data_IF_385754940783
#
_entry.id   IF_385754940783
#
_cell.length_a   1.000
_cell.length_b   1.000
_cell.length_c   1.000
_cell.angle_alpha   90.00
_cell.angle_beta   90.00
_cell.angle_gamma   90.00
#
_symmetry.space_group_name_H-M   'P 1'
#
loop_
_entity.id
_entity.type
_entity.pdbx_description
1 polymer ?
#
# COMPACT_ATOMS: atom_id res chain seq x y z
N UNK A 1 -19.62 5.00 29.81
CA UNK A 1 -19.52 4.86 28.62
C UNK A 1 -18.62 5.48 27.54
N UNK A 2 -18.09 4.12 27.33
CA UNK A 2 -16.81 4.99 25.99
C UNK A 2 -17.53 4.75 24.92
N UNK A 3 -17.48 5.69 23.94
CA UNK A 3 -18.23 5.60 22.50
C UNK A 3 -16.78 6.48 22.18
N UNK A 4 -16.35 5.67 20.31
CA UNK A 4 -15.42 5.71 20.04
C UNK A 4 -15.82 6.04 18.13
N UNK A 5 -15.13 7.09 17.53
CA UNK A 5 -16.09 7.23 15.92
C UNK A 5 -14.56 7.34 15.57
N UNK A 6 -14.84 6.54 14.29
CA UNK A 6 -13.56 6.45 13.27
C UNK A 6 -14.29 6.48 11.97
N UNK A 7 -13.34 7.02 11.03
CA UNK A 7 -13.42 7.50 9.56
C UNK A 7 -12.74 8.20 9.00
N UNK A 8 -12.78 8.14 8.00
CA UNK A 8 -11.69 9.86 6.77
C UNK A 8 -11.53 10.73 7.42
N UNK A 9 -11.23 11.03 7.67
CA UNK A 9 -11.07 12.88 8.09
C UNK A 9 -12.18 13.88 7.63
N UNK A 10 -12.09 13.79 6.13
CA UNK A 10 -13.06 14.95 5.29
C UNK A 10 -14.79 14.34 6.16
N UNK A 11 -15.16 12.99 5.95
CA UNK A 11 -16.23 12.56 6.13
C UNK A 11 -16.48 12.70 7.64
N UNK A 12 -15.36 12.71 8.74
CA UNK A 12 -15.67 12.95 10.04
C UNK A 12 -15.66 14.59 10.23
N UNK A 13 -15.45 15.50 9.77
CA UNK A 13 -15.56 16.82 9.53
C UNK A 13 -16.83 16.89 9.32
N UNK A 14 -17.38 16.92 7.98
CA UNK A 14 -18.57 16.57 7.20
C UNK A 14 -19.77 16.09 8.64
N UNK A 15 -19.39 15.25 9.37
CA UNK A 15 -20.63 14.80 10.14
C UNK A 15 -20.37 15.72 11.25
N UNK A 16 -19.66 15.94 11.94
CA UNK A 16 -19.25 16.96 13.18
C UNK A 16 -20.42 18.34 12.73
N UNK A 17 -19.73 18.86 11.51
CA UNK A 17 -20.59 20.17 10.89
C UNK A 17 -21.98 19.80 11.07
N UNK A 18 -22.89 18.72 10.13
CA UNK A 18 -23.83 18.77 10.09
C UNK A 18 -24.67 18.72 11.29
N UNK A 19 -24.06 17.88 12.78
CA UNK A 19 -24.66 18.01 13.79
C UNK A 19 -23.75 18.63 14.68
N UNK A 20 -24.08 19.91 15.32
CA UNK A 20 -23.05 20.63 15.96
C UNK A 20 -23.20 20.43 17.57
N UNK A 21 -24.27 19.53 18.21
CA UNK A 21 -24.41 18.96 19.46
C UNK A 21 -23.38 17.51 19.68
N UNK A 22 -22.96 17.35 18.23
CA UNK A 22 -21.37 15.68 18.26
C UNK A 22 -20.49 16.35 19.16
N UNK A 23 -19.88 17.66 17.61
CA UNK A 23 -18.59 18.13 18.43
C UNK A 23 -18.24 18.48 20.07
N UNK A 24 -19.23 19.13 20.50
CA UNK A 24 -18.97 19.26 21.73
C UNK A 24 -18.97 18.00 22.71
N UNK A 25 -19.76 16.90 22.01
CA UNK A 25 -20.02 15.50 22.80
C UNK A 25 -18.99 14.63 22.78
N UNK A 26 -18.36 14.98 21.65
CA UNK A 26 -16.87 14.48 21.05
C UNK A 26 -15.16 14.92 20.83
N UNK A 27 -14.93 15.29 22.42
CA UNK A 27 -13.82 16.46 22.71
C UNK A 27 -12.79 16.29 22.56
N UNK A 28 -12.35 15.17 22.01
CA UNK A 28 -10.88 14.54 21.66
C UNK A 28 -10.73 14.30 20.28
N UNK A 29 -10.09 14.33 19.20
CA UNK A 29 -9.60 14.57 17.84
C UNK A 29 -8.59 13.98 17.52
N UNK A 30 -8.65 12.53 17.24
CA UNK A 30 -7.13 11.99 17.11
C UNK A 30 -7.21 12.02 15.88
N UNK A 31 -5.88 12.23 15.03
CA UNK A 31 -5.81 12.56 13.09
C UNK A 31 -4.71 11.61 13.30
N UNK A 32 -4.95 10.04 12.47
CA UNK A 32 -3.16 9.52 11.74
C UNK A 32 -3.02 9.95 10.66
N UNK A 33 -1.86 10.53 10.37
CA UNK A 33 -1.21 10.94 9.27
C UNK A 33 -1.69 9.57 8.17
N UNK A 34 -1.39 9.52 7.20
CA UNK A 34 -1.45 8.51 5.56
C UNK A 34 0.81 8.32 6.28
N UNK A 35 0.58 7.09 5.92
CA UNK A 35 2.33 7.05 5.93
C UNK A 35 3.18 7.72 4.44
N UNK A 36 4.17 8.34 5.03
CA UNK A 36 5.21 8.34 3.67
C UNK A 36 5.78 7.22 3.13
N UNK A 37 6.67 7.15 1.73
CA UNK A 37 6.90 6.50 1.42
C UNK A 37 8.09 5.78 2.23
N UNK A 38 8.86 6.38 2.63
CA UNK A 38 9.73 5.51 3.66
C UNK A 38 8.84 4.33 4.42
N UNK A 39 8.19 5.08 5.43
CA UNK A 39 7.18 4.20 6.03
C UNK A 39 6.68 2.92 5.72
N UNK A 40 5.95 3.45 4.16
CA UNK A 40 4.85 2.10 3.57
C UNK A 40 6.51 1.28 3.66
N UNK A 41 7.91 1.09 3.01
CA UNK A 41 8.29 0.92 2.93
C UNK A 41 9.28 -0.28 4.03
N UNK A 42 9.24 0.49 5.08
CA UNK A 42 9.25 -0.07 6.20
C UNK A 42 8.32 -1.26 6.48
N UNK A 43 6.96 -0.77 6.77
CA UNK A 43 5.57 -1.68 6.54
C UNK A 43 6.40 -3.02 5.53
N UNK A 44 6.41 -2.41 4.20
CA UNK A 44 6.53 -3.32 3.35
C UNK A 44 7.52 -4.59 3.73
N UNK A 45 8.90 -3.85 4.43
CA UNK A 45 9.94 -4.79 4.71
C UNK A 45 9.66 -5.83 6.17
N UNK A 46 8.99 -5.13 6.67
CA UNK A 46 8.38 -6.42 7.95
C UNK A 46 7.27 -7.57 7.54
N UNK A 47 6.48 -7.06 6.70
CA UNK A 47 5.67 -8.05 5.87
C UNK A 47 6.40 -8.92 5.12
N UNK A 48 7.16 -8.32 4.81
CA UNK A 48 8.41 -9.99 3.90
C UNK A 48 8.70 -10.65 4.68
N UNK A 49 9.20 -9.94 5.50
CA UNK A 49 10.34 -10.30 6.50
C UNK A 49 9.27 -11.67 7.47
N UNK A 50 8.26 -11.68 7.21
CA UNK A 50 6.87 -12.48 8.15
C UNK A 50 6.94 -13.55 7.91
N UNK A 51 7.17 -13.52 6.07
CA UNK A 51 6.95 -14.55 5.09
C UNK A 51 8.27 -15.26 4.66
N UNK A 52 9.32 -15.09 5.79
CA UNK A 52 10.63 -15.03 5.57
C UNK A 52 11.18 -15.12 4.33
N UNK A 53 11.11 -13.97 3.52
CA UNK A 53 11.21 -12.97 1.94
C UNK A 53 12.35 -12.22 1.95
N UNK A 54 13.26 -12.49 1.46
CA UNK A 54 13.97 -11.10 1.32
C UNK A 54 13.80 -10.54 0.10
N UNK A 55 14.75 -9.45 -0.20
CA UNK A 55 14.61 -8.59 -1.39
C UNK A 55 16.05 -7.91 -1.32
N UNK A 56 16.35 -7.89 -2.96
CA UNK A 56 18.08 -7.48 -3.43
C UNK A 56 17.82 -5.75 -3.06
N UNK A 57 18.62 -5.37 -3.09
CA UNK A 57 19.09 -4.15 -3.01
C UNK A 57 18.24 -3.03 -4.03
N UNK A 58 18.54 -3.95 -5.28
CA UNK A 58 18.26 -3.08 -6.81
C UNK A 58 17.05 -3.22 -6.79
N UNK A 59 16.04 -4.08 -5.88
CA UNK A 59 14.66 -4.36 -5.97
C UNK A 59 14.06 -3.82 -5.29
N UNK A 60 14.71 -3.84 -3.98
CA UNK A 60 13.83 -2.28 -3.12
C UNK A 60 14.09 -1.34 -3.86
N UNK A 61 15.19 -0.91 -4.38
CA UNK A 61 15.06 0.65 -4.94
C UNK A 61 13.61 0.87 -5.83
N UNK A 62 14.09 -0.06 -7.01
CA UNK A 62 12.89 -0.13 -7.83
C UNK A 62 11.40 -0.17 -6.87
N UNK A 63 11.25 -0.89 -6.24
CA UNK A 63 9.75 -1.04 -5.21
C UNK A 63 9.63 0.02 -4.65
N UNK A 64 10.69 0.74 -4.18
CA UNK A 64 10.58 2.52 -3.61
C UNK A 64 9.86 3.42 -4.59
N UNK A 65 10.78 3.12 -5.52
CA UNK A 65 10.30 3.98 -6.48
C UNK A 65 8.90 3.87 -7.04
N UNK A 66 8.17 2.63 -7.24
CA UNK A 66 6.50 2.14 -7.16
C UNK A 66 5.97 3.54 -6.10
N UNK A 67 6.55 2.76 -5.04
CA UNK A 67 5.60 3.39 -3.49
C UNK A 67 5.61 4.50 -3.92
N UNK A 68 6.99 5.43 -4.07
CA UNK A 68 6.67 7.16 -4.48
C UNK A 68 5.86 7.70 -5.64
N UNK A 69 5.69 6.93 -6.46
CA UNK A 69 4.72 7.37 -7.23
C UNK A 69 3.03 6.77 -7.21
N UNK A 70 3.11 6.19 -6.32
CA UNK A 70 1.61 5.79 -6.36
C UNK A 70 1.45 6.92 -4.72
N UNK A 71 2.63 7.17 -4.36
CA UNK A 71 1.89 8.00 -2.99
C UNK A 71 1.79 9.30 -3.31
N UNK A 72 2.72 9.86 -4.06
CA UNK A 72 2.25 11.08 -5.24
C UNK A 72 0.92 10.79 -6.23
N UNK A 73 0.39 9.84 -6.08
CA UNK A 73 -1.20 9.89 -6.91
C UNK A 73 -2.02 9.85 -5.82
N UNK A 74 -1.90 10.17 -4.46
CA UNK A 74 -2.62 9.69 -3.70
C UNK A 74 -4.40 9.79 -3.66
N UNK A 75 -4.93 9.53 -3.54
CA UNK A 75 -6.67 9.82 -3.63
C UNK A 75 -7.27 9.63 -2.31
N UNK A 76 -8.09 10.14 -2.34
CA UNK A 76 -9.26 10.38 -0.93
C UNK A 76 -9.18 8.60 0.14
N UNK A 77 -9.25 8.10 -0.67
CA UNK A 77 -9.76 6.60 -0.83
C UNK A 77 -8.20 5.67 -0.43
N UNK A 78 -7.19 6.28 -0.43
CA UNK A 78 -5.54 5.53 -0.45
C UNK A 78 -5.81 4.94 0.67
N UNK A 79 -5.60 3.57 0.79
CA UNK A 79 -5.05 2.74 2.17
C UNK A 79 -3.87 2.20 1.96
N UNK A 80 -3.25 3.07 2.80
CA UNK A 80 -1.86 3.17 2.48
C UNK A 80 -0.67 1.71 2.85
N UNK A 81 -1.31 1.56 4.26
CA UNK A 81 -0.74 0.04 4.96
C UNK A 81 -1.50 -0.95 3.80
N UNK A 82 -2.60 -0.95 3.93
CA UNK A 82 -3.51 -2.31 3.31
C UNK A 82 -2.71 -2.08 1.75
N UNK A 83 -2.74 -1.12 1.38
CA UNK A 83 -2.13 -1.07 -0.10
C UNK A 83 -0.81 -1.99 -0.52
N UNK A 84 0.11 -1.40 0.41
CA UNK A 84 1.47 -2.15 0.43
C UNK A 84 1.14 -3.37 0.84
N UNK A 85 0.38 -4.17 1.50
CA UNK A 85 0.12 -5.72 1.93
C UNK A 85 -0.38 -6.40 1.06
N UNK A 86 -1.35 -5.70 0.27
CA UNK A 86 -1.99 -6.26 -1.26
C UNK A 86 -1.10 -6.23 -2.48
N UNK A 87 -0.33 -5.19 -2.17
CA UNK A 87 0.59 -5.17 -3.59
C UNK A 87 1.81 -5.81 -3.33
N UNK A 88 2.19 -6.42 -2.10
CA UNK A 88 2.84 -8.09 -1.70
C UNK A 88 2.01 -9.19 -2.08
N UNK A 89 1.00 -9.54 -0.99
CA UNK A 89 0.36 -10.65 -1.22
C UNK A 89 -0.41 -10.85 -3.02
N UNK A 90 -0.91 -9.71 -3.28
CA UNK A 90 -1.31 -9.88 -5.01
C UNK A 90 -0.42 -10.14 -6.40
N UNK A 91 0.40 -9.20 -6.07
CA UNK A 91 1.54 -9.40 -7.04
C UNK A 91 2.95 -9.42 -6.65
N UNK A 92 3.53 -9.21 -5.78
CA UNK A 92 4.83 -9.68 -5.53
C UNK A 92 5.04 -11.28 -5.40
N UNK A 93 4.39 -11.73 -4.57
CA UNK A 93 4.35 -12.91 -4.02
C UNK A 93 4.13 -13.98 -5.22
N UNK A 94 2.91 -13.83 -6.36
CA UNK A 94 2.40 -14.44 -7.27
C UNK A 94 3.78 -14.70 -8.31
N UNK A 95 4.45 -13.41 -8.73
CA UNK A 95 5.39 -13.26 -9.41
C UNK A 95 6.13 -13.84 -9.37
N UNK A 96 7.15 -14.15 -7.83
CA UNK A 96 7.74 -14.45 -7.12
C UNK A 96 7.32 -16.19 -7.46
N UNK A 97 6.29 -16.85 -7.14
CA UNK A 97 5.70 -18.16 -7.24
C UNK A 97 5.64 -18.50 -8.62
N UNK A 98 5.34 -17.96 -9.64
CA UNK A 98 5.34 -18.00 -10.91
C UNK A 98 7.15 -18.17 -11.62
N UNK A 99 7.74 -17.70 -11.34
CA UNK A 99 9.40 -17.83 -11.50
C UNK A 99 9.60 -19.01 -11.19
N UNK A 100 9.41 -19.77 -10.05
CA UNK A 100 9.54 -20.17 -9.09
C UNK A 100 9.44 -21.73 -9.89
N UNK A 101 7.97 -21.67 -9.88
CA UNK A 101 6.70 -22.99 -9.98
C UNK A 101 6.75 -22.72 -12.28
N UNK A 102 6.74 -21.89 -12.42
CA UNK A 102 6.54 -22.14 -13.91
C UNK A 102 7.48 -22.02 -15.36
N UNK A 103 8.84 -21.01 -14.49
CA UNK A 103 9.93 -21.10 -15.14
C UNK A 103 11.01 -21.92 -14.66
N UNK A 104 10.68 -22.93 -13.72
CA UNK A 104 11.57 -23.69 -12.91
C UNK A 104 12.95 -23.14 -12.39
N UNK A 105 12.85 -21.49 -12.50
CA UNK A 105 14.18 -21.03 -11.05
C UNK A 105 14.06 -21.31 -9.95
N UNK A 106 14.49 -21.91 -9.29
CA UNK A 106 14.73 -22.34 -7.92
C UNK A 106 15.85 -21.45 -7.43
N UNK A 107 16.87 -20.90 -8.34
CA UNK A 107 17.67 -20.33 -7.25
C UNK A 107 17.16 -18.58 -6.78
N UNK A 108 17.26 -18.80 -5.38
CA UNK A 108 16.73 -17.51 -5.08
C UNK A 108 15.00 -17.47 -4.85
N UNK A 109 14.81 -19.16 -4.25
CA UNK A 109 13.63 -19.11 -3.87
C UNK A 109 12.82 -18.13 -3.23
N UNK A 110 13.63 -17.31 -1.89
CA UNK A 110 12.86 -16.91 -1.20
C UNK A 110 13.60 -15.50 -1.14
N UNK A 111 14.36 -14.82 -2.35
CA UNK A 111 14.68 -13.49 -2.73
C UNK A 111 14.35 -13.26 -3.93
N UNK A 112 13.30 -11.75 -3.90
CA UNK A 112 12.71 -11.17 -4.49
C UNK A 112 13.26 -10.19 -5.64
N UNK A 113 13.97 -10.75 -6.85
CA UNK A 113 14.76 -9.87 -7.35
C UNK A 113 14.23 -8.72 -8.46
N UNK A 114 15.47 -7.94 -8.89
CA UNK A 114 15.04 -6.51 -9.67
C UNK A 114 13.67 -6.88 -11.01
N UNK A 115 14.06 -8.43 -11.46
CA UNK A 115 13.10 -8.70 -12.76
C UNK A 115 11.82 -9.34 -11.85
N UNK A 116 11.50 -9.55 -10.60
CA UNK A 116 10.01 -9.91 -10.62
C UNK A 116 9.34 -8.56 -10.06
N UNK A 117 10.08 -7.46 -9.72
CA UNK A 117 9.57 -6.06 -9.40
C UNK A 117 9.41 -5.82 -10.57
N UNK A 118 10.02 -5.70 -11.59
CA UNK A 118 10.10 -5.29 -13.25
C UNK A 118 8.65 -5.56 -13.52
N UNK A 119 8.19 -6.97 -13.26
CA UNK A 119 6.71 -7.33 -13.66
C UNK A 119 5.76 -7.22 -13.07
N UNK A 120 5.57 -6.91 -11.72
CA UNK A 120 4.95 -6.45 -10.87
C UNK A 120 4.68 -4.55 -11.54
N UNK A 121 5.68 -4.46 -11.54
CA UNK A 121 5.43 -2.46 -12.03
C UNK A 121 4.77 -2.32 -13.34
N UNK A 122 5.04 -3.68 -14.10
CA UNK A 122 4.56 -3.29 -15.66
C UNK A 122 3.00 -4.06 -15.62
N UNK A 123 2.44 -4.82 -14.67
CA UNK A 123 1.08 -5.10 -14.24
C UNK A 123 0.16 -4.14 -13.61
N UNK A 124 0.89 -2.99 -12.97
CA UNK A 124 -0.05 -1.89 -12.11
C UNK A 124 -0.59 -0.72 -13.17
N UNK A 125 -1.70 -0.48 -12.72
CA UNK A 125 -2.20 0.51 -13.56
C UNK A 125 -1.32 1.81 -13.76
N UNK A 126 -1.40 2.37 -14.76
CA UNK A 126 -0.79 3.48 -15.55
C UNK A 126 -1.21 4.62 -15.41
N UNK A 127 -0.70 5.64 -14.77
CA UNK A 127 -1.54 6.69 -14.35
C UNK A 127 -3.29 7.10 -15.41
N UNK A 128 -2.61 7.85 -16.35
CA UNK A 128 -4.09 8.25 -17.01
C UNK A 128 -4.55 7.51 -18.07
N UNK A 129 -4.10 6.39 -17.89
CA UNK A 129 -4.54 5.45 -18.55
C UNK A 129 -5.95 5.23 -18.29
N UNK A 130 -6.03 5.11 -17.11
CA UNK A 130 -7.05 5.00 -15.77
C UNK A 130 -8.37 5.42 -16.01
N UNK A 131 -8.03 6.97 -16.08
CA UNK A 131 -9.48 7.34 -16.10
C UNK A 131 -10.17 7.22 -17.29
N UNK A 132 -9.82 6.84 -18.51
CA UNK A 132 -10.77 7.04 -19.28
C UNK A 132 -11.66 5.43 -19.47
N UNK A 133 -11.39 4.38 -18.42
CA UNK A 133 -12.18 3.22 -18.51
C UNK A 133 -13.24 3.37 -17.48
N UNK A 134 -13.04 4.29 -16.79
CA UNK A 134 -13.84 4.79 -15.74
C UNK A 134 -15.31 5.48 -16.15
N UNK A 135 -16.51 4.32 -16.62
CA UNK A 135 -17.65 4.54 -16.93
C UNK A 135 -19.04 4.09 -16.03
#
# INVERSE_FOLDING_TARGET
>A
MVVILAGYENDMERMLMANQGLKGRFPYHLKFDDYNADELMEIGMRYLNAYDLDITPDAKAKLKNIIVQQTARHEREFSNARWMEQLIDNSIIPTLSERIFMQGDTTNESTITTADIEKVEAKLPQGKAQKKIGF
#
